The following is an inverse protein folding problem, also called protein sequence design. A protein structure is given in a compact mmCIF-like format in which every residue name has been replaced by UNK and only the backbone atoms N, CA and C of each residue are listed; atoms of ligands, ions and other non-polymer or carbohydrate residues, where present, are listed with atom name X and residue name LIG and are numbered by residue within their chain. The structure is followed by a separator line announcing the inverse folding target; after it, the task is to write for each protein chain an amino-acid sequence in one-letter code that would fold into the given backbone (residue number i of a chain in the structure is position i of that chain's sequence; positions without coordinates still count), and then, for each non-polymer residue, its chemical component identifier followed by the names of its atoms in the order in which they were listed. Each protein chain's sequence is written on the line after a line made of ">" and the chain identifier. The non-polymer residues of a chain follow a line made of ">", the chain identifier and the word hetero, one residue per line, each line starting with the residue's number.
data_IF_186653048071
#
_entry.id   IF_186653048071
#
_cell.length_a   1.000
_cell.length_b   1.000
_cell.length_c   1.000
_cell.angle_alpha   90.00
_cell.angle_beta   90.00
_cell.angle_gamma   90.00
#
_symmetry.space_group_name_H-M   'P 1'
#
loop_
_entity.id
_entity.type
_entity.pdbx_description
1 polymer ?
#
# COMPACT_ATOMS: atom_id res chain seq x y z
N UNK A 1 1.71 -8.64 16.87
CA UNK A 1 1.87 -8.99 18.11
C UNK A 1 3.46 -8.41 18.44
N UNK A 2 4.58 -8.07 17.65
CA UNK A 2 5.56 -7.65 18.12
C UNK A 2 5.32 -6.32 18.47
N UNK A 3 5.01 -5.07 17.32
CA UNK A 3 4.40 -3.76 17.63
C UNK A 3 3.36 -3.40 18.89
N UNK A 4 2.59 -4.20 18.48
CA UNK A 4 1.72 -4.18 20.15
C UNK A 4 2.40 -4.22 21.37
N UNK A 5 3.41 -5.32 21.54
CA UNK A 5 3.74 -5.32 22.96
C UNK A 5 5.57 -4.27 23.38
N UNK A 6 5.49 -3.32 21.96
CA UNK A 6 6.92 -2.59 22.27
C UNK A 6 7.02 -1.24 23.13
N UNK A 7 5.51 -0.87 23.10
CA UNK A 7 5.69 0.29 24.02
C UNK A 7 5.62 1.39 22.87
N UNK A 8 5.48 2.65 23.55
CA UNK A 8 5.26 4.37 22.99
C UNK A 8 6.78 3.91 22.04
N UNK A 9 8.23 3.41 22.70
CA UNK A 9 8.93 3.54 21.05
C UNK A 9 9.24 2.68 20.54
N UNK A 10 8.28 1.56 19.72
CA UNK A 10 8.18 1.10 19.07
C UNK A 10 6.90 0.89 17.81
N UNK A 11 7.23 1.19 16.82
CA UNK A 11 6.51 1.35 15.77
C UNK A 11 6.63 0.40 14.52
N UNK A 12 5.48 0.49 13.81
CA UNK A 12 5.47 -0.79 12.65
C UNK A 12 4.86 0.18 11.45
N UNK A 13 5.36 0.17 9.83
CA UNK A 13 4.75 1.16 8.93
C UNK A 13 4.21 -0.73 8.38
N UNK A 14 2.81 -0.29 7.28
CA UNK A 14 2.26 -1.34 6.78
C UNK A 14 2.29 -0.47 5.44
N UNK A 15 2.46 -1.24 4.35
CA UNK A 15 2.32 -0.60 2.85
C UNK A 15 0.98 -1.16 2.12
N UNK A 16 0.56 -0.63 1.35
CA UNK A 16 -0.39 -0.43 0.32
C UNK A 16 -0.68 -1.76 -0.01
N UNK A 17 0.41 -2.33 -0.75
CA UNK A 17 0.24 -3.73 -1.20
C UNK A 17 -0.05 -5.03 -0.54
N UNK A 18 0.42 -5.06 0.95
CA UNK A 18 0.47 -6.20 2.04
C UNK A 18 -1.11 -6.08 2.35
N UNK A 19 -1.45 -4.28 2.29
CA UNK A 19 -3.18 -4.44 3.16
C UNK A 19 -4.47 -4.73 1.78
N UNK A 20 -3.84 -5.71 0.25
CA UNK A 20 -4.39 -5.76 -0.71
C UNK A 20 -4.14 -7.20 -1.25
N UNK A 21 -2.91 -7.74 -0.91
CA UNK A 21 -2.55 -8.88 -1.62
C UNK A 21 -2.39 -9.87 -0.79
N UNK A 22 -3.07 -11.21 -0.45
CA UNK A 22 -2.38 -12.36 -0.33
C UNK A 22 -1.02 -13.07 -1.11
N UNK A 23 -0.44 -13.77 -0.82
CA UNK A 23 0.25 -15.06 -1.34
C UNK A 23 -0.21 -15.67 -2.94
N UNK A 24 -1.86 -15.68 -2.53
CA UNK A 24 -2.49 -16.51 -3.81
C UNK A 24 -2.28 -15.55 -5.09
N UNK A 25 -2.13 -14.27 -4.70
CA UNK A 25 -1.90 -13.31 -5.93
C UNK A 25 -0.73 -13.65 -6.88
N UNK A 26 0.27 -13.80 -5.91
CA UNK A 26 1.46 -14.00 -6.29
C UNK A 26 1.76 -14.92 -7.43
N UNK A 27 0.73 -16.36 -7.23
CA UNK A 27 1.07 -17.75 -7.45
C UNK A 27 -0.02 -18.24 -8.25
N UNK A 28 -1.43 -17.77 -7.70
CA UNK A 28 -3.04 -18.83 -8.41
C UNK A 28 -2.58 -17.88 -10.33
N UNK A 29 -2.76 -19.51 -11.25
CA UNK A 29 -3.06 -18.79 -12.65
C UNK A 29 -1.55 -18.40 -13.09
N UNK A 30 -0.42 -19.17 -12.16
CA UNK A 30 0.70 -18.68 -12.99
C UNK A 30 1.77 -17.48 -12.07
N UNK A 31 2.94 -17.54 -12.38
CA UNK A 31 3.57 -16.25 -10.87
C UNK A 31 3.74 -15.39 -12.05
N UNK A 32 2.90 -14.48 -11.05
CA UNK A 32 2.86 -12.83 -11.22
C UNK A 32 4.10 -12.09 -10.61
N UNK A 33 5.64 -11.62 -11.03
CA UNK A 33 6.47 -11.25 -10.71
C UNK A 33 5.75 -9.82 -10.08
N UNK A 34 5.10 -8.90 -11.19
CA UNK A 34 5.12 -7.69 -10.06
C UNK A 34 4.11 -7.36 -8.84
N UNK A 35 3.80 -9.17 -8.46
CA UNK A 35 3.42 -8.68 -7.11
C UNK A 35 4.41 -9.16 -5.78
N UNK A 36 5.37 -9.49 -6.53
CA UNK A 36 6.73 -9.55 -5.68
C UNK A 36 7.56 -9.11 -5.20
N UNK A 37 7.63 -9.05 -3.50
CA UNK A 37 8.24 -8.11 -3.24
C UNK A 37 8.91 -8.81 -1.52
N UNK A 38 10.17 -8.01 -0.82
CA UNK A 38 10.48 -8.31 0.29
C UNK A 38 9.59 -7.56 1.72
N UNK A 39 9.72 -8.08 2.64
CA UNK A 39 8.85 -9.26 2.69
C UNK A 39 7.68 -9.84 1.95
N UNK A 40 7.67 -10.82 1.36
CA UNK A 40 6.69 -11.32 0.71
C UNK A 40 5.43 -11.60 1.36
N UNK A 41 4.14 -10.88 0.07
CA UNK A 41 2.90 -11.34 1.10
C UNK A 41 2.63 -12.73 1.60
N UNK A 42 1.89 -12.93 2.05
CA UNK A 42 1.84 -14.12 3.33
C UNK A 42 0.37 -14.02 2.86
N UNK A 43 -0.36 -15.22 3.78
CA UNK A 43 -1.70 -16.07 3.96
C UNK A 43 -2.67 -14.65 4.25
N UNK A 44 -4.05 -15.07 3.83
CA UNK A 44 -5.18 -14.33 4.12
C UNK A 44 -5.19 -13.83 5.34
N UNK A 45 -4.81 -14.71 6.31
CA UNK A 45 -5.37 -14.19 7.72
C UNK A 45 -4.03 -13.76 8.35
N UNK A 46 -2.66 -13.71 7.55
CA UNK A 46 -1.95 -12.08 8.18
C UNK A 46 -2.19 -10.74 7.35
N UNK A 47 -2.93 -11.12 6.01
CA UNK A 47 -3.59 -9.78 5.35
C UNK A 47 -4.89 -9.12 6.31
N UNK A 48 -5.47 -9.55 6.49
CA UNK A 48 -6.97 -9.26 7.62
C UNK A 48 -6.13 -9.02 9.11
N UNK A 49 -4.95 -9.31 9.35
CA UNK A 49 -4.64 -9.06 10.50
C UNK A 49 -3.40 -7.35 10.41
N UNK A 50 -2.97 -7.59 9.38
CA UNK A 50 -2.14 -5.93 8.53
C UNK A 50 -3.36 -5.15 8.42
N UNK A 51 -4.71 -5.75 7.94
CA UNK A 51 -6.25 -4.54 7.94
C UNK A 51 -6.28 -3.90 8.66
N UNK A 52 -6.66 -4.97 10.21
CA UNK A 52 -7.00 -4.72 11.58
C UNK A 52 -6.30 -3.88 12.25
N UNK A 53 -4.78 -3.81 11.67
CA UNK A 53 -3.93 -2.93 12.58
C UNK A 53 -3.46 -1.85 11.67
N UNK A 54 -3.69 -1.84 10.16
CA UNK A 54 -3.71 -0.40 9.86
C UNK A 54 -5.13 0.50 10.33
N UNK A 55 -6.32 -0.23 10.60
CA UNK A 55 -7.44 0.84 10.52
C UNK A 55 -8.01 0.78 12.39
N UNK A 56 -6.77 0.13 13.41
CA UNK A 56 -7.27 0.58 14.18
C UNK A 56 -7.40 1.17 15.41
N UNK A 57 -6.64 2.57 14.55
CA UNK A 57 -6.35 3.81 15.11
C UNK A 57 -5.37 4.01 16.30
N UNK A 58 -4.66 2.53 16.16
CA UNK A 58 -3.26 2.85 17.40
C UNK A 58 -2.19 3.58 16.19
N UNK A 59 -1.84 4.39 17.39
CA UNK A 59 -0.99 5.53 16.78
C UNK A 59 0.75 4.59 16.44
N UNK A 60 0.63 3.32 16.34
CA UNK A 60 2.51 2.53 16.46
C UNK A 60 1.95 2.45 14.91
N UNK A 61 1.28 2.33 14.48
CA UNK A 61 1.16 2.02 12.40
C UNK A 61 0.69 3.05 11.96
N UNK A 62 1.52 3.16 10.91
CA UNK A 62 1.41 4.41 10.16
C UNK A 62 1.61 3.96 8.77
N UNK A 63 1.68 4.58 7.45
CA UNK A 63 1.54 4.52 6.15
C UNK A 63 3.65 4.29 5.92
N UNK A 64 3.85 3.25 5.14
CA UNK A 64 5.21 3.43 4.77
C UNK A 64 5.10 2.60 3.10
N UNK A 65 4.82 3.28 2.42
CA UNK A 65 4.07 2.77 0.82
C UNK A 65 5.24 1.29 0.72
N UNK A 66 6.42 1.76 0.65
CA UNK A 66 7.73 0.59 0.16
C UNK A 66 7.35 0.76 -1.02
N UNK A 67 7.19 1.45 -2.04
CA UNK A 67 6.96 1.57 -3.24
C UNK A 67 8.37 1.40 -3.95
N UNK A 68 8.27 0.59 -4.75
CA UNK A 68 10.25 0.01 -5.32
C UNK A 68 9.67 -0.23 -6.43
N UNK A 69 10.00 0.71 -7.64
CA UNK A 69 9.83 0.56 -8.80
C UNK A 69 11.01 -0.18 -9.62
N UNK A 70 10.71 -0.91 -10.38
CA UNK A 70 12.21 -2.01 -11.25
C UNK A 70 11.20 -1.83 -12.99
N UNK A 71 12.10 -1.93 -13.27
CA UNK A 71 11.84 -2.18 -14.93
C UNK A 71 11.39 -3.35 -15.20
N UNK A 72 10.63 -3.48 -16.30
CA UNK A 72 9.67 -5.08 -16.26
C UNK A 72 10.67 -5.96 -17.08
N UNK A 73 11.85 -5.41 -17.28
CA UNK A 73 12.47 -6.53 -17.61
C UNK A 73 13.45 -7.43 -16.51
N UNK A 74 13.52 -6.45 -15.47
CA UNK A 74 14.15 -6.80 -14.00
C UNK A 74 13.42 -7.71 -13.77
N UNK A 75 11.74 -7.39 -13.40
CA UNK A 75 10.74 -7.80 -12.76
C UNK A 75 10.93 -9.11 -13.84
N UNK A 76 10.56 -9.55 -15.16
CA UNK A 76 10.06 -10.28 -15.51
C UNK A 76 11.46 -10.90 -16.05
N UNK A 77 12.25 -11.22 -15.36
CA UNK A 77 13.92 -12.52 -15.47
C UNK A 77 13.80 -13.87 -14.95
N UNK A 78 14.56 -14.40 -15.40
CA UNK A 78 14.93 -15.80 -14.43
C UNK A 78 15.21 -15.40 -13.26
N UNK A 79 15.32 -14.23 -12.54
CA UNK A 79 15.64 -13.57 -11.50
C UNK A 79 15.29 -12.61 -11.15
N UNK A 80 13.89 -12.20 -10.75
CA UNK A 80 13.23 -10.89 -11.12
C UNK A 80 13.26 -10.55 -9.89
N UNK A 81 13.38 -9.14 -9.54
CA UNK A 81 13.74 -8.21 -8.79
C UNK A 81 12.60 -8.07 -7.83
N UNK A 82 12.61 -7.89 -6.62
CA UNK A 82 11.78 -7.41 -5.54
C UNK A 82 11.16 -6.17 -5.23
N UNK A 83 9.67 -5.98 -5.69
CA UNK A 83 9.68 -4.20 -5.36
C UNK A 83 7.78 -4.57 -5.91
N UNK A 84 7.15 -3.77 -5.37
CA UNK A 84 5.91 -3.42 -5.71
C UNK A 84 6.09 -1.81 -6.07
N UNK A 85 5.39 -1.00 -7.38
CA UNK A 85 5.38 -0.14 -7.56
C UNK A 85 3.85 0.59 -7.69
N UNK A 86 3.49 1.41 -6.24
CA UNK A 86 2.66 1.66 -5.61
C UNK A 86 2.52 3.41 -5.22
N UNK A 87 3.18 3.72 -5.54
CA UNK A 87 3.53 5.26 -5.47
C UNK A 87 2.25 6.35 -6.25
N UNK A 88 2.61 6.14 -7.77
CA UNK A 88 0.64 6.57 -8.73
C UNK A 88 -0.52 6.49 -7.99
N UNK A 89 -0.76 5.48 -6.96
CA UNK A 89 -2.51 5.09 -6.26
C UNK A 89 -2.52 4.85 -5.60
N UNK A 90 -1.53 4.51 -4.42
CA UNK A 90 -1.78 4.38 -2.76
C UNK A 90 -2.35 5.23 -2.17
N UNK A 91 -3.10 6.24 -2.24
CA UNK A 91 -3.57 7.34 -1.48
C UNK A 91 -5.20 6.98 -1.87
N UNK A 92 -5.28 6.90 -3.27
CA UNK A 92 -6.88 6.03 -3.86
C UNK A 92 -7.25 4.86 -3.17
N UNK A 93 -6.16 3.80 -3.05
CA UNK A 93 -5.75 2.06 -2.83
C UNK A 93 -6.24 2.00 -1.22
N UNK A 94 -5.60 3.41 -0.41
CA UNK A 94 -6.04 3.45 1.10
C UNK A 94 -7.42 3.77 1.37
N UNK A 95 -7.72 3.94 0.34
CA UNK A 95 -9.02 4.92 0.51
C UNK A 95 -10.06 3.76 0.55
N UNK A 96 -10.13 3.11 -0.43
CA UNK A 96 -10.81 1.53 -0.41
C UNK A 96 -10.62 0.70 0.95
N UNK A 97 -9.30 0.85 0.93
CA UNK A 97 -8.98 -0.73 2.20
C UNK A 97 -9.90 -0.07 3.40
N UNK A 98 -9.52 1.11 3.75
CA UNK A 98 -10.07 1.95 4.53
C UNK A 98 -11.61 1.83 4.70
N UNK A 99 -12.46 2.27 3.68
CA UNK A 99 -13.45 2.08 3.56
C UNK A 99 -14.15 0.80 3.61
N UNK A 100 -13.63 -0.61 2.99
CA UNK A 100 -14.41 -1.49 3.20
C UNK A 100 -14.11 -2.26 4.56
N UNK A 101 -12.89 -1.63 5.15
CA UNK A 101 -13.25 -2.11 6.91
C UNK A 101 -13.97 -1.20 7.77
N UNK A 102 -14.78 -0.24 7.09
CA UNK A 102 -15.88 0.83 7.78
C UNK A 102 -14.79 1.58 8.72
N UNK A 103 -13.64 2.08 8.64
CA UNK A 103 -12.59 2.90 9.13
C UNK A 103 -11.84 4.18 8.71
N UNK A 104 -12.59 4.74 7.51
CA UNK A 104 -12.39 5.63 6.43
C UNK A 104 -11.84 7.02 7.59
N UNK A 105 -12.28 7.12 8.96
CA UNK A 105 -11.76 8.09 9.51
C UNK A 105 -10.54 8.52 10.34
N UNK A 106 -10.16 6.75 10.17
CA UNK A 106 -8.53 6.60 10.63
C UNK A 106 -7.42 6.89 9.55
N UNK A 107 -8.12 6.78 8.27
CA UNK A 107 -6.90 6.71 7.59
C UNK A 107 -6.35 8.15 7.30
N UNK A 108 -6.67 9.15 8.15
CA UNK A 108 -6.15 11.04 8.40
C UNK A 108 -5.08 10.69 9.38
N UNK A 109 -5.34 9.52 10.23
CA UNK A 109 -4.50 8.98 11.71
C UNK A 109 -2.97 8.60 10.99
N UNK A 110 -3.49 7.34 10.54
CA UNK A 110 -2.24 6.41 9.72
C UNK A 110 -1.40 7.23 8.72
N UNK A 111 -2.49 7.40 7.61
CA UNK A 111 -1.46 8.38 6.52
C UNK A 111 -1.09 9.39 6.61
N UNK A 112 -0.89 10.76 7.89
CA UNK A 112 -0.13 11.88 7.73
C UNK A 112 -0.43 12.01 9.21
N UNK A 113 -0.82 11.80 10.24
CA UNK A 113 -0.75 12.04 11.78
C UNK A 113 0.34 11.32 12.45
N UNK A 114 -0.02 9.73 12.66
CA UNK A 114 1.05 9.15 13.34
C UNK A 114 2.79 9.20 13.13
N UNK A 115 2.58 8.68 11.67
CA UNK A 115 3.68 9.24 11.15
C UNK A 115 5.04 9.88 11.77
N UNK A 116 4.49 11.58 11.17
CA UNK A 116 5.18 12.36 11.73
C UNK A 116 5.13 12.58 13.57
N UNK A 117 4.18 11.96 14.28
CA UNK A 117 4.18 12.02 15.66
C UNK A 117 5.27 11.27 16.02
N UNK A 118 5.37 9.62 15.86
CA UNK A 118 6.04 9.05 15.93
C UNK A 118 7.80 9.12 15.61
N UNK A 119 8.00 10.08 14.79
CA UNK A 119 9.87 10.78 14.28
C UNK A 119 9.45 12.30 14.96
N UNK A 120 9.14 12.32 15.84
CA UNK A 120 8.88 14.02 16.20
C UNK A 120 8.93 15.09 15.58
N UNK A 121 8.10 15.20 13.76
CA UNK A 121 7.92 15.98 13.12
C UNK A 121 6.91 17.05 13.24
N UNK A 122 6.57 17.85 12.82
CA UNK A 122 5.32 18.09 12.73
C UNK A 122 4.47 17.81 11.97
N UNK A 123 3.41 17.72 11.94
CA UNK A 123 2.15 17.58 10.92
C UNK A 123 1.94 18.67 9.25
N UNK A 124 2.06 17.87 8.41
CA UNK A 124 1.92 18.79 7.38
C UNK A 124 0.38 19.79 7.44
N UNK A 125 0.57 20.86 6.88
CA UNK A 125 -0.28 21.64 6.82
C UNK A 125 -0.52 22.07 5.70
N UNK A 126 -0.83 21.51 4.38
CA UNK A 126 -1.31 21.18 2.99
C UNK A 126 -2.15 20.23 3.48
N UNK A 127 -3.46 20.27 2.18
CA UNK A 127 -4.42 19.24 2.39
C UNK A 127 -4.43 18.30 1.08
N UNK A 128 -4.78 17.04 0.99
CA UNK A 128 -5.14 16.31 -0.14
C UNK A 128 -6.51 15.80 -0.17
N UNK A 129 -7.13 15.79 -1.01
CA UNK A 129 -9.28 15.29 -0.83
C UNK A 129 -8.59 14.57 -1.60
N UNK A 130 -9.75 13.49 -1.23
CA UNK A 130 -10.07 11.77 -1.59
C UNK A 130 -11.49 12.15 -2.00
N UNK A 131 -11.79 11.99 -3.26
CA UNK A 131 -12.81 12.33 -3.29
C UNK A 131 -13.89 10.72 -4.05
N UNK A 132 -14.80 10.12 -3.45
CA UNK A 132 -15.59 8.69 -4.60
C UNK A 132 -16.12 9.42 -5.35
N UNK A 133 -16.24 8.81 -6.77
CA UNK A 133 -16.58 8.49 -7.83
C UNK A 133 -17.36 7.75 -7.77
N UNK A 134 -18.00 8.05 -9.03
CA UNK A 134 -19.53 7.14 -9.83
C UNK A 134 -18.91 5.82 -10.58
N UNK A 135 -17.79 6.67 -11.63
CA UNK A 135 -17.05 5.22 -12.03
C UNK A 135 -15.55 5.15 -11.95
N UNK A 136 -14.80 3.95 -12.08
CA UNK A 136 -13.91 3.34 -11.94
C UNK A 136 -12.96 4.76 -12.37
N UNK A 137 -11.49 5.20 -11.65
CA UNK A 137 -10.69 5.80 -11.29
C UNK A 137 -9.39 4.92 -11.99
N UNK A 138 -9.18 5.74 -13.52
CA UNK A 138 -8.44 5.11 -14.50
C UNK A 138 -6.61 5.29 -13.56
N UNK A 139 -5.79 4.44 -13.94
CA UNK A 139 -4.73 4.95 -13.64
C UNK A 139 -4.04 4.36 -14.52
N UNK A 140 -2.43 4.76 -15.13
CA UNK A 140 -1.82 4.56 -16.33
C UNK A 140 -1.05 2.80 -15.52
N UNK A 141 -1.52 1.89 -16.21
CA UNK A 141 -1.24 0.36 -16.22
C UNK A 141 0.51 0.28 -16.36
N UNK A 142 1.38 1.45 -16.68
CA UNK A 142 2.64 1.36 -17.23
C UNK A 142 3.07 2.56 -16.74
N UNK A 143 4.20 3.41 -16.38
CA UNK A 143 4.85 4.53 -16.88
C UNK A 143 5.83 4.23 -17.49
N UNK A 144 5.93 5.03 -19.02
CA UNK A 144 7.16 4.94 -19.91
C UNK A 144 8.87 5.88 -19.23
N UNK A 145 9.61 5.37 -19.52
CA UNK A 145 10.84 5.79 -18.76
C UNK A 145 11.99 5.82 -20.30
N UNK A 146 12.91 6.53 -20.14
CA UNK A 146 13.82 6.70 -21.24
C UNK A 146 14.95 5.00 -21.37
N UNK A 147 15.31 4.12 -20.22
CA UNK A 147 15.72 2.57 -19.54
C UNK A 147 14.55 2.08 -19.78
N UNK A 148 13.41 2.42 -19.88
CA UNK A 148 11.90 1.14 -20.51
C UNK A 148 11.06 1.21 -19.60
N UNK A 149 9.75 0.33 -19.76
CA UNK A 149 8.67 0.28 -18.81
C UNK A 149 8.52 0.11 -17.16
N UNK A 150 7.61 0.80 -16.57
CA UNK A 150 8.06 0.35 -15.10
C UNK A 150 5.83 -0.63 -14.95
N UNK A 151 5.86 -1.07 -14.72
CA UNK A 151 4.23 -1.86 -13.98
C UNK A 151 3.82 -1.05 -12.79
N UNK A 152 2.86 -0.82 -12.75
CA UNK A 152 2.64 0.53 -11.81
C UNK A 152 1.49 -0.86 -11.20
N UNK A 153 1.61 -0.71 -9.85
CA UNK A 153 0.70 -1.90 -8.96
C UNK A 153 -0.72 -2.04 -9.50
N UNK A 154 -1.45 -3.31 -9.74
CA UNK A 154 -2.63 -3.34 -10.12
C UNK A 154 -3.81 -3.88 -8.80
N UNK A 155 -4.37 -3.60 -7.71
CA UNK A 155 -5.01 -4.12 -6.94
C UNK A 155 -5.79 -5.46 -7.07
N UNK A 156 -6.31 -5.43 -8.77
CA UNK A 156 -7.03 -6.26 -9.05
C UNK A 156 -8.71 -6.62 -8.95
N UNK A 157 -9.05 -4.92 -8.70
CA UNK A 157 -10.43 -4.44 -8.57
C UNK A 157 -10.61 -3.01 -8.86
N UNK A 158 -11.58 -2.92 -8.90
CA UNK A 158 -12.41 -1.42 -9.65
C UNK A 158 -11.53 -0.48 -8.64
N UNK A 159 -11.22 1.04 -8.60
CA UNK A 159 -10.94 1.51 -7.73
C UNK A 159 -11.71 2.58 -8.28
N UNK A 160 -12.50 3.71 -6.92
CA UNK A 160 -13.54 4.03 -7.22
C UNK A 160 -13.27 5.79 -6.59
N UNK A 161 -11.75 6.14 -5.67
CA UNK A 161 -11.26 6.82 -5.35
C UNK A 161 -10.47 7.37 -6.01
N UNK A 162 -10.35 8.65 -6.22
CA UNK A 162 -9.27 9.44 -6.43
C UNK A 162 -8.65 10.87 -5.63
N UNK A 163 -7.76 10.99 -5.67
CA UNK A 163 -6.74 11.80 -4.88
C UNK A 163 -6.54 12.87 -5.89
N UNK A 164 -6.61 14.35 -5.41
CA UNK A 164 -6.57 15.55 -5.77
C UNK A 164 -6.05 16.81 -4.54
#
# INVERSE_FOLDING_TARGET
>A
DYALAGGDNLAATITTHHLIINRNHILVGGIKPHYYCLPVAKREEHRQALVEAATSGDARFFLGTDSAPHLDQDKESACGCAGCFTAPNTMSLLAHVFEDAGALDQLRAFASENGPAFYGLPVNTGTLTLKKQDTPVKFPSKIETPEGQITVFDPGFDVFWSAE
#
